data_IF_009876079140
#
_entry.id   IF_009876079140
#
_cell.length_a   1.000
_cell.length_b   1.000
_cell.length_c   1.000
_cell.angle_alpha   90.00
_cell.angle_beta   90.00
_cell.angle_gamma   90.00
#
_symmetry.space_group_name_H-M   'P 1'
#
loop_
_entity.id
_entity.type
_entity.pdbx_description
1 polymer ?
#
# COMPACT_ATOMS: atom_id res chain seq x y z
N UNK A 1 -2.43 -8.36 -8.73
CA UNK A 1 -1.41 -7.67 -7.80
C UNK A 1 0.20 -8.44 -7.92
N UNK A 2 0.07 -9.80 -7.41
CA UNK A 2 1.05 -10.38 -7.46
C UNK A 2 1.57 -10.51 -8.79
N UNK A 3 0.98 -11.00 -10.06
CA UNK A 3 1.74 -11.30 -11.06
C UNK A 3 2.74 -9.93 -11.76
N UNK A 4 2.07 -8.83 -11.12
CA UNK A 4 2.35 -7.13 -11.16
C UNK A 4 4.06 -7.27 -10.02
N UNK A 5 4.18 -7.48 -9.39
CA UNK A 5 4.80 -7.84 -8.42
C UNK A 5 6.22 -8.69 -9.62
N UNK A 6 5.60 -10.16 -9.77
CA UNK A 6 6.38 -11.07 -10.39
C UNK A 6 7.03 -10.15 -11.66
N UNK A 7 6.68 -9.66 -12.82
CA UNK A 7 7.08 -8.86 -13.64
C UNK A 7 7.80 -7.77 -13.21
N UNK A 8 7.66 -7.03 -12.57
CA UNK A 8 8.71 -6.28 -11.66
C UNK A 8 10.05 -6.81 -11.42
N UNK A 9 10.06 -7.99 -10.89
CA UNK A 9 11.33 -8.71 -9.77
C UNK A 9 11.87 -9.61 -11.28
N UNK A 10 11.03 -10.12 -12.32
CA UNK A 10 11.61 -10.63 -13.55
C UNK A 10 12.22 -9.61 -14.41
N UNK A 11 11.68 -8.58 -14.40
CA UNK A 11 12.23 -7.33 -15.40
C UNK A 11 13.97 -6.56 -14.61
N UNK A 12 14.21 -6.88 -13.42
CA UNK A 12 14.98 -6.12 -12.90
C UNK A 12 16.24 -7.71 -12.40
N UNK A 13 15.70 -8.95 -12.34
CA UNK A 13 16.78 -10.15 -12.95
C UNK A 13 17.36 -9.90 -14.03
N UNK A 14 16.35 -9.61 -15.25
CA UNK A 14 16.69 -9.77 -16.39
C UNK A 14 17.86 -8.80 -16.56
N UNK A 15 18.17 -7.49 -16.24
CA UNK A 15 19.20 -6.57 -16.23
C UNK A 15 20.24 -7.07 -15.44
N UNK A 16 20.17 -7.76 -14.37
CA UNK A 16 20.92 -8.50 -13.41
C UNK A 16 21.10 -7.39 -12.69
N UNK A 17 20.38 -6.96 -11.65
CA UNK A 17 20.03 -5.79 -10.93
C UNK A 17 19.42 -6.93 -9.62
N UNK A 18 19.89 -6.14 -8.23
CA UNK A 18 19.49 -7.47 -6.78
C UNK A 18 18.31 -6.37 -6.42
N UNK A 19 17.55 -6.89 -6.08
CA UNK A 19 16.38 -5.98 -5.43
C UNK A 19 16.25 -6.05 -4.24
N UNK A 20 16.48 -5.14 -3.27
CA UNK A 20 15.57 -4.99 -1.98
C UNK A 20 14.51 -3.89 -1.32
N UNK A 21 13.81 -4.52 -0.60
CA UNK A 21 12.88 -3.30 -0.55
C UNK A 21 12.76 -3.43 1.21
N UNK A 22 12.35 -2.28 1.57
CA UNK A 22 12.58 -1.73 2.90
C UNK A 22 11.48 -1.43 3.43
N UNK A 23 10.61 -1.69 4.36
CA UNK A 23 9.35 -0.78 5.16
C UNK A 23 9.29 -0.31 6.04
N UNK A 24 9.14 0.59 6.09
CA UNK A 24 9.12 1.83 7.03
C UNK A 24 8.51 1.21 8.30
N UNK A 25 9.46 1.07 9.61
CA UNK A 25 9.24 0.91 10.67
C UNK A 25 8.11 1.39 11.59
N UNK A 26 8.32 1.69 12.82
CA UNK A 26 7.72 2.07 13.89
C UNK A 26 7.53 3.79 13.34
N UNK A 27 5.81 4.55 13.86
CA UNK A 27 6.22 6.10 14.29
C UNK A 27 7.40 6.57 14.55
N UNK A 28 8.15 7.52 13.99
CA UNK A 28 9.04 8.73 15.09
C UNK A 28 8.03 9.68 16.05
N UNK A 29 8.48 10.03 17.12
CA UNK A 29 7.40 10.98 17.71
C UNK A 29 7.85 12.17 17.53
N UNK A 30 8.27 12.85 16.65
CA UNK A 30 8.59 14.28 16.54
C UNK A 30 7.57 14.22 15.04
N UNK A 31 7.38 12.98 14.54
CA UNK A 31 6.34 12.59 13.09
C UNK A 31 4.51 12.62 13.48
N UNK A 32 4.94 12.28 15.01
CA UNK A 32 3.05 12.42 15.24
C UNK A 32 2.22 13.38 14.61
N UNK A 33 2.16 14.49 14.57
CA UNK A 33 1.38 15.62 14.09
C UNK A 33 1.02 15.42 12.65
N UNK A 34 1.94 14.88 11.85
CA UNK A 34 1.93 15.26 10.26
C UNK A 34 0.73 13.29 10.39
N UNK A 35 1.29 12.19 11.21
CA UNK A 35 0.81 10.90 11.56
C UNK A 35 -0.80 11.16 11.54
N UNK A 36 -1.24 11.75 12.67
CA UNK A 36 -2.80 12.52 13.01
C UNK A 36 -3.32 13.05 11.57
N UNK A 37 -2.59 14.04 11.28
CA UNK A 37 -3.51 14.55 9.43
C UNK A 37 -3.60 13.87 9.12
N UNK A 38 -2.95 12.74 8.51
CA UNK A 38 -3.12 11.65 7.97
C UNK A 38 -4.02 10.53 7.71
N UNK A 39 -4.45 10.28 9.12
CA UNK A 39 -5.34 9.47 9.38
C UNK A 39 -6.86 9.95 9.53
N UNK A 40 -6.84 11.22 9.80
CA UNK A 40 -7.68 11.93 9.57
C UNK A 40 -8.33 12.08 8.01
N UNK A 41 -7.81 12.50 7.26
CA UNK A 41 -8.09 12.49 5.99
C UNK A 41 -8.04 11.07 5.70
N UNK A 42 -7.43 10.13 5.80
CA UNK A 42 -7.90 8.63 4.86
C UNK A 42 -9.90 8.67 5.91
N UNK A 43 -9.90 9.17 6.72
CA UNK A 43 -11.03 8.52 7.64
C UNK A 43 -12.13 9.50 6.54
N UNK A 44 -11.49 10.29 6.30
CA UNK A 44 -12.71 11.18 5.49
C UNK A 44 -12.46 10.98 4.18
N UNK A 45 -11.90 9.78 3.44
CA UNK A 45 -12.02 9.71 2.32
C UNK A 45 -13.03 7.88 2.72
N UNK A 46 -12.96 7.17 3.66
CA UNK A 46 -13.47 6.35 3.72
C UNK A 46 -14.83 6.90 3.73
N UNK A 47 -15.30 7.76 4.05
CA UNK A 47 -16.67 8.24 4.75
C UNK A 47 -17.14 8.67 3.28
N UNK A 48 -16.44 9.51 2.58
CA UNK A 48 -16.58 9.82 1.28
C UNK A 48 -17.42 8.23 0.38
N UNK A 49 -16.35 7.68 0.52
CA UNK A 49 -16.37 6.22 -0.30
C UNK A 49 -17.74 5.15 -0.03
N UNK A 50 -18.31 5.27 1.70
CA UNK A 50 -19.21 4.62 2.00
C UNK A 50 -20.42 5.44 1.51
N UNK A 51 -20.53 7.24 1.57
CA UNK A 51 -22.15 7.95 1.53
C UNK A 51 -21.90 7.57 0.06
N UNK A 52 -21.16 7.69 -0.59
CA UNK A 52 -21.42 7.60 -2.52
C UNK A 52 -21.63 6.19 -2.72
N UNK A 53 -21.31 4.97 -1.98
CA UNK A 53 -21.94 4.19 -2.40
C UNK A 53 -23.12 3.65 -2.04
N UNK A 54 -23.54 4.13 -0.48
CA UNK A 54 -24.71 4.48 -0.06
C UNK A 54 -25.83 5.07 -1.39
N UNK A 55 -25.48 6.17 -1.78
CA UNK A 55 -26.40 7.06 -2.17
C UNK A 55 -26.12 6.76 -3.89
N UNK A 56 -25.29 6.38 -4.57
CA UNK A 56 -25.56 6.48 -5.74
C UNK A 56 -25.26 5.40 -6.24
N UNK A 57 -25.22 4.13 -5.28
CA UNK A 57 -24.95 2.78 -5.17
C UNK A 57 -23.54 2.25 -6.89
N UNK A 58 -23.03 3.15 -7.42
CA UNK A 58 -22.13 3.04 -7.91
C UNK A 58 -20.88 2.79 -7.95
N UNK A 59 -19.67 1.96 -8.14
CA UNK A 59 -18.32 2.18 -7.98
C UNK A 59 -17.65 3.50 -7.79
N UNK A 60 -17.02 3.74 -6.25
CA UNK A 60 -16.26 4.97 -6.19
C UNK A 60 -15.49 5.18 -7.53
N UNK A 61 -14.92 6.29 -6.89
CA UNK A 61 -13.84 6.59 -7.89
C UNK A 61 -12.61 6.30 -7.62
N UNK A 62 -11.50 5.88 -8.71
CA UNK A 62 -10.20 5.24 -8.17
C UNK A 62 -9.26 6.26 -7.30
N UNK A 63 -9.12 7.63 -7.31
CA UNK A 63 -8.93 8.30 -6.21
C UNK A 63 -9.01 8.18 -4.90
N UNK A 64 -9.98 7.52 -4.83
CA UNK A 64 -10.97 7.41 -3.02
C UNK A 64 -9.91 6.18 -2.42
N UNK A 65 -9.15 5.54 -3.32
CA UNK A 65 -8.70 4.50 -2.68
C UNK A 65 -7.86 4.62 -1.18
N UNK A 66 -7.92 3.92 -0.51
CA UNK A 66 -7.38 4.05 0.61
C UNK A 66 -6.97 2.56 1.14
N UNK A 67 -5.60 2.27 1.41
CA UNK A 67 -4.87 1.11 1.61
C UNK A 67 -5.02 -0.10 2.49
N UNK A 68 -5.69 -1.47 2.33
CA UNK A 68 -5.93 -2.04 3.69
C UNK A 68 -5.20 -2.26 4.53
N UNK A 69 -5.47 -2.25 5.90
CA UNK A 69 -4.42 -2.00 6.46
C UNK A 69 -3.57 -3.47 6.99
N UNK A 70 -3.98 -4.78 5.90
CA UNK A 70 -3.17 -5.77 5.78
C UNK A 70 -2.38 -5.95 5.36
N UNK A 71 -2.29 -4.42 4.10
CA UNK A 71 -1.66 -4.59 2.70
C UNK A 71 -0.23 -4.78 2.96
N UNK A 72 0.25 -3.80 3.75
CA UNK A 72 2.01 -3.75 3.94
C UNK A 72 2.12 -5.41 4.53
N UNK A 73 1.87 -6.20 5.11
CA UNK A 73 2.11 -7.53 5.66
C UNK A 73 2.19 -8.45 4.17
N UNK A 74 0.94 -8.21 3.84
CA UNK A 74 0.86 -9.19 2.34
C UNK A 74 1.84 -8.60 1.42
N UNK A 75 1.99 -7.32 1.54
CA UNK A 75 2.97 -6.95 0.42
C UNK A 75 4.60 -7.90 0.45
N UNK A 76 4.73 -7.56 1.64
CA UNK A 76 6.21 -8.32 2.11
C UNK A 76 6.20 -10.07 2.44
N UNK A 77 5.00 -10.47 2.45
CA UNK A 77 4.99 -11.94 2.10
C UNK A 77 5.20 -12.40 0.80
N UNK A 78 4.25 -11.43 -0.12
CA UNK A 78 4.41 -11.74 -1.33
C UNK A 78 5.85 -11.40 -2.06
N UNK A 79 6.55 -10.75 -1.63
CA UNK A 79 8.05 -9.89 -2.10
C UNK A 79 8.64 -11.35 -1.56
N UNK A 80 8.75 -11.68 -0.24
CA UNK A 80 9.36 -13.21 0.23
C UNK A 80 9.60 -14.10 -0.78
N UNK A 81 8.21 -14.61 -0.94
CA UNK A 81 7.51 -15.60 -1.64
C UNK A 81 8.13 -15.56 -3.06
N UNK A 82 8.65 -14.18 -3.49
CA UNK A 82 9.42 -14.12 -5.24
C UNK A 82 11.20 -13.65 -4.74
N UNK A 83 11.61 -14.26 -3.50
CA UNK A 83 13.07 -14.37 -3.81
C UNK A 83 13.46 -13.25 -3.38
N UNK A 84 12.42 -11.91 -3.29
CA UNK A 84 13.31 -10.62 -3.08
C UNK A 84 13.85 -10.37 -1.52
N UNK A 85 14.74 -9.96 -0.96
CA UNK A 85 14.98 -9.23 0.00
C UNK A 85 14.35 -8.06 0.82
N UNK A 86 13.42 -8.53 2.04
CA UNK A 86 13.04 -7.31 2.36
C UNK A 86 13.09 -7.21 4.10
N UNK A 87 13.48 -5.95 4.25
CA UNK A 87 13.89 -5.47 5.53
C UNK A 87 12.44 -4.67 6.15
#
# INVERSE_FOLDING_TARGET
>A
MVQFLAVLVQTVQSVNMELAVFFNGCLEQQRMCEWIIAQQRNRQKINQVLKHITNKGTPPPKIWWTSPVCLRTCLRMALRHLGVSVV
#
